data_IF_472907883630
#
_entry.id   IF_472907883630
#
_cell.length_a   1.000
_cell.length_b   1.000
_cell.length_c   1.000
_cell.angle_alpha   90.00
_cell.angle_beta   90.00
_cell.angle_gamma   90.00
#
_symmetry.space_group_name_H-M   'P 1'
#
loop_
_entity.id
_entity.type
_entity.pdbx_description
1 polymer ?
#
# COMPACT_ATOMS: atom_id res chain seq x y z
N UNK A 1 37.48 17.94 20.20
CA UNK A 1 37.42 15.88 20.21
C UNK A 1 36.40 15.93 19.77
N UNK A 2 36.62 15.88 18.28
CA UNK A 2 35.98 15.62 17.19
C UNK A 2 35.50 14.11 17.15
N UNK A 3 34.00 14.13 17.47
CA UNK A 3 32.86 12.31 17.16
C UNK A 3 32.75 13.00 15.86
N UNK A 4 33.45 12.77 14.56
CA UNK A 4 32.79 12.10 13.28
C UNK A 4 31.43 11.45 13.10
N UNK A 5 30.64 12.42 13.30
CA UNK A 5 29.34 11.65 12.82
C UNK A 5 29.69 10.81 11.21
N UNK A 6 29.88 9.82 11.45
CA UNK A 6 29.77 9.06 10.37
C UNK A 6 28.75 9.08 9.42
N UNK A 7 28.50 10.05 8.00
CA UNK A 7 27.33 10.49 7.72
C UNK A 7 27.34 9.21 6.50
N UNK A 8 26.32 8.69 7.02
CA UNK A 8 25.90 7.08 6.37
C UNK A 8 24.89 7.08 4.85
N UNK A 9 25.61 8.10 4.32
CA UNK A 9 24.83 8.46 2.99
C UNK A 9 25.78 8.30 1.59
N UNK A 10 26.92 8.04 1.87
CA UNK A 10 28.06 7.18 0.56
C UNK A 10 26.90 5.67 0.18
N UNK A 11 26.38 5.99 -0.95
CA UNK A 11 25.84 4.50 -2.08
C UNK A 11 26.78 4.58 -2.41
N UNK A 12 27.81 3.11 -2.87
CA UNK A 12 28.51 3.64 -4.20
C UNK A 12 27.40 3.74 -5.35
N UNK A 13 28.36 4.40 -6.54
CA UNK A 13 27.62 5.09 -7.51
C UNK A 13 27.03 3.94 -8.62
N UNK A 14 27.60 2.95 -8.51
CA UNK A 14 27.00 1.40 -8.93
C UNK A 14 26.12 0.80 -8.19
N UNK A 15 26.05 0.90 -7.00
CA UNK A 15 25.01 0.31 -6.14
C UNK A 15 23.59 0.97 -6.26
N UNK A 16 22.36 0.12 -7.19
CA UNK A 16 21.13 0.06 -7.19
C UNK A 16 20.02 -0.43 -6.01
N UNK A 17 20.07 1.00 -4.91
CA UNK A 17 18.70 1.29 -3.94
C UNK A 17 17.57 0.80 -4.57
N UNK A 18 16.80 -0.46 -3.98
CA UNK A 18 15.63 -0.44 -4.29
C UNK A 18 14.38 -0.74 -3.05
N UNK A 19 13.98 0.41 -2.97
CA UNK A 19 12.37 1.10 -2.40
C UNK A 19 11.05 0.58 -2.91
N UNK A 20 10.40 -0.66 -2.13
CA UNK A 20 8.94 -1.21 -2.88
C UNK A 20 8.12 -0.67 -1.94
N UNK A 21 8.03 0.45 -1.54
CA UNK A 21 6.97 1.03 -0.77
C UNK A 21 5.54 1.46 -1.60
N UNK A 22 4.60 2.02 -1.11
CA UNK A 22 3.53 2.75 -1.74
C UNK A 22 3.84 3.88 -2.78
N UNK A 23 4.98 4.50 -2.83
CA UNK A 23 5.05 5.26 -3.64
C UNK A 23 5.35 4.47 -5.60
N UNK A 24 6.50 3.45 -5.37
CA UNK A 24 6.97 2.34 -6.06
C UNK A 24 6.40 1.37 -6.72
N UNK A 25 5.05 0.72 -6.05
CA UNK A 25 4.48 -0.02 -6.90
C UNK A 25 3.21 -0.26 -6.59
N UNK A 26 2.92 -0.31 -7.63
CA UNK A 26 0.87 0.01 -8.01
C UNK A 26 0.18 -0.88 -7.25
N UNK A 27 0.85 -1.79 -7.24
CA UNK A 27 0.18 -2.95 -6.44
C UNK A 27 -0.03 -3.22 -4.95
N UNK A 28 1.06 -2.86 -4.28
CA UNK A 28 1.10 -1.95 -2.63
C UNK A 28 0.55 -1.36 -2.30
N UNK A 29 0.48 -0.19 -3.52
CA UNK A 29 -0.58 0.83 -3.30
C UNK A 29 -2.03 1.06 -3.24
N UNK A 30 -2.26 0.11 -4.25
CA UNK A 30 -3.71 -0.77 -4.59
C UNK A 30 -4.38 -1.27 -3.12
N UNK A 31 -3.62 -2.30 -2.55
CA UNK A 31 -4.01 -2.90 -1.58
C UNK A 31 -3.72 -2.36 -0.32
N UNK A 32 -2.77 -1.06 0.05
CA UNK A 32 -2.41 -0.26 0.92
C UNK A 32 -3.99 0.51 0.58
N UNK A 33 -4.88 1.16 -0.14
CA UNK A 33 -5.14 2.19 -0.34
C UNK A 33 -6.65 1.31 -0.08
N UNK A 34 -7.07 0.10 -0.71
CA UNK A 34 -8.19 -0.04 -0.81
C UNK A 34 -8.39 -0.42 1.41
N UNK A 35 -6.78 -1.08 2.04
CA UNK A 35 -6.83 -1.92 3.42
C UNK A 35 -7.22 -0.45 4.26
N UNK A 36 -6.77 0.61 4.05
CA UNK A 36 -7.12 2.14 4.89
C UNK A 36 -8.26 2.84 4.67
N UNK A 37 -8.64 2.67 3.10
CA UNK A 37 -9.77 3.64 2.53
C UNK A 37 -11.32 2.40 3.10
N UNK A 38 -11.05 1.85 2.86
CA UNK A 38 -12.47 0.85 4.05
C UNK A 38 -12.49 0.70 5.50
N UNK A 39 -10.89 0.53 6.30
CA UNK A 39 -11.62 1.20 7.42
C UNK A 39 -11.87 2.97 7.67
N UNK A 40 -11.36 3.68 7.27
CA UNK A 40 -11.83 5.12 7.29
C UNK A 40 -13.03 5.59 6.88
N UNK A 41 -13.51 4.40 6.11
CA UNK A 41 -14.74 4.47 5.37
C UNK A 41 -15.36 4.01 6.01
N UNK A 42 -15.92 2.57 7.13
CA UNK A 42 -16.18 2.63 8.25
C UNK A 42 -16.75 3.45 9.24
N UNK A 43 -15.60 3.72 9.37
CA UNK A 43 -15.44 4.73 10.85
C UNK A 43 -16.11 6.29 10.31
N UNK A 44 -15.86 6.87 9.45
CA UNK A 44 -16.81 7.90 9.00
C UNK A 44 -18.47 7.49 8.64
N UNK A 45 -18.42 6.38 8.24
CA UNK A 45 -19.82 5.89 7.95
C UNK A 45 -20.50 6.05 9.11
N UNK A 46 -20.10 5.61 10.64
CA UNK A 46 -20.50 5.26 11.93
C UNK A 46 -20.46 6.45 12.95
N UNK A 47 -19.67 7.64 12.52
CA UNK A 47 -19.63 8.90 12.94
C UNK A 47 -20.44 9.92 12.31
N UNK A 48 -20.62 9.55 11.18
CA UNK A 48 -21.56 10.37 9.70
C UNK A 48 -23.13 10.10 10.53
N UNK A 49 -23.69 8.88 10.40
CA UNK A 49 -24.46 8.38 10.80
C UNK A 49 -25.13 9.17 11.91
N UNK A 50 -24.61 8.68 13.06
CA UNK A 50 -24.59 9.58 14.41
C UNK A 50 -24.86 11.13 14.64
N UNK A 51 -24.19 11.77 13.73
CA UNK A 51 -24.16 13.33 13.37
C UNK A 51 -25.39 13.55 13.09
N UNK A 52 -25.75 12.62 11.45
CA UNK A 52 -26.82 13.33 10.65
C UNK A 52 -28.00 12.69 11.51
N UNK A 53 -28.28 11.55 12.54
CA UNK A 53 -29.46 11.19 13.43
C UNK A 53 -29.51 12.72 14.47
N UNK A 54 -28.29 13.25 15.28
CA UNK A 54 -28.43 14.39 15.88
C UNK A 54 -28.87 15.18 15.69
N UNK A 55 -28.24 15.60 14.16
CA UNK A 55 -29.40 17.03 13.27
C UNK A 55 -30.15 16.54 12.83
N UNK A 56 -31.11 15.78 12.95
CA UNK A 56 -32.07 15.32 12.42
C UNK A 56 -33.08 15.65 12.79
N UNK A 57 -33.10 15.63 14.56
CA UNK A 57 -33.46 16.01 16.06
C UNK A 57 -33.81 17.40 15.66
N UNK A 58 -33.20 18.17 14.97
CA UNK A 58 -33.39 19.54 14.90
C UNK A 58 -34.35 19.99 13.51
N UNK A 59 -34.09 19.07 12.50
CA UNK A 59 -34.33 19.36 11.32
C UNK A 59 -33.29 19.49 10.48
N UNK A 60 -31.66 19.83 11.03
CA UNK A 60 -30.84 19.77 9.94
C UNK A 60 -29.81 18.60 9.46
N UNK A 61 -30.46 17.54 9.53
CA UNK A 61 -30.41 16.26 8.53
C UNK A 61 -29.56 16.59 7.11
N UNK A 62 -30.19 17.55 6.70
CA UNK A 62 -29.67 17.69 5.04
C UNK A 62 -28.63 18.32 5.05
N UNK A 63 -28.39 19.19 6.36
CA UNK A 63 -26.47 20.13 6.34
C UNK A 63 -25.62 18.80 6.34
N UNK A 64 -26.03 17.96 6.79
CA UNK A 64 -24.42 16.76 7.65
C UNK A 64 -24.39 15.96 6.22
N UNK A 65 -25.78 15.79 5.27
CA UNK A 65 -25.53 15.30 3.82
C UNK A 65 -24.55 15.96 2.69
N UNK A 66 -24.86 17.49 2.82
CA UNK A 66 -24.63 18.28 2.21
C UNK A 66 -23.44 18.54 2.62
N UNK A 67 -22.56 18.19 3.50
CA UNK A 67 -21.06 18.65 4.48
C UNK A 67 -20.84 17.20 3.64
N UNK A 68 -20.88 15.95 3.99
CA UNK A 68 -20.39 14.99 3.24
C UNK A 68 -20.04 14.90 1.76
N UNK A 69 -21.12 15.39 1.35
CA UNK A 69 -20.87 15.65 0.17
C UNK A 69 -20.09 16.71 -0.78
N UNK A 70 -19.76 17.51 -0.22
CA UNK A 70 -18.91 18.44 -0.64
C UNK A 70 -17.70 18.23 0.10
N UNK A 71 -17.60 17.15 0.68
CA UNK A 71 -15.91 16.91 1.34
C UNK A 71 -15.66 15.93 0.47
N UNK A 72 -16.54 14.69 0.22
CA UNK A 72 -16.03 13.94 -0.77
C UNK A 72 -15.53 14.77 -2.60
N UNK A 73 -16.65 15.63 -2.62
CA UNK A 73 -16.01 16.36 -3.71
C UNK A 73 -14.97 16.97 -3.67
N UNK A 74 -14.62 17.54 -2.87
CA UNK A 74 -13.58 18.42 -2.87
C UNK A 74 -11.97 17.24 -2.74
N UNK A 75 -12.16 16.00 -2.00
CA UNK A 75 -11.11 15.17 -2.10
C UNK A 75 -11.30 14.61 -3.50
N UNK A 76 -12.02 14.05 -4.56
CA UNK A 76 -12.37 13.78 -6.24
C UNK A 76 -11.21 14.87 -6.70
N UNK A 77 -12.18 16.15 -6.64
CA UNK A 77 -11.38 17.26 -7.20
C UNK A 77 -9.32 17.42 -7.03
N UNK A 78 -9.51 17.37 -5.84
CA UNK A 78 -7.89 17.39 -5.42
C UNK A 78 -7.21 16.04 -5.73
N UNK A 79 -7.92 14.77 -6.31
CA UNK A 79 -7.30 13.82 -6.92
C UNK A 79 -7.39 13.77 -8.20
N UNK A 80 -7.78 14.52 -8.80
CA UNK A 80 -8.32 14.77 -10.17
C UNK A 80 -7.22 15.71 -11.03
N UNK A 81 -6.44 16.56 -9.85
CA UNK A 81 -5.67 17.59 -10.54
C UNK A 81 -3.94 17.44 -10.44
N UNK A 82 -3.28 17.52 -11.16
CA UNK A 82 -1.90 17.30 -11.08
C UNK A 82 -1.16 17.85 -10.44
N UNK A 83 -1.45 18.91 -9.83
CA UNK A 83 -0.98 20.34 -8.67
C UNK A 83 -1.74 20.43 -8.10
N UNK A 84 -1.63 19.42 -7.03
CA UNK A 84 -2.47 19.76 -5.59
C UNK A 84 -1.30 19.84 -4.75
N UNK A 85 0.20 20.02 -5.12
CA UNK A 85 1.36 20.36 -4.05
C UNK A 85 1.13 22.11 -4.26
N UNK A 86 0.70 22.27 -5.58
CA UNK A 86 1.03 23.85 -5.81
C UNK A 86 -0.47 24.51 -4.98
N UNK A 87 -1.49 23.84 -5.08
CA UNK A 87 -2.60 24.49 -4.89
C UNK A 87 -2.79 24.64 -3.09
N UNK A 88 -1.81 23.52 -2.23
CA UNK A 88 -1.95 23.28 -0.55
C UNK A 88 -0.81 24.95 -0.09
N UNK A 89 0.40 24.72 -0.96
CA UNK A 89 1.08 25.77 -0.72
C UNK A 89 0.60 27.09 -0.79
N UNK A 90 -0.48 27.33 -1.25
CA UNK A 90 -0.71 28.32 -0.75
C UNK A 90 -1.49 28.77 0.51
N UNK A 91 -2.24 27.58 1.16
CA UNK A 91 -2.66 27.35 2.51
C UNK A 91 -1.75 28.28 3.56
N UNK A 92 -2.15 28.90 4.44
CA UNK A 92 -1.02 28.68 5.40
C UNK A 92 -1.21 28.08 6.76
N UNK A 93 -0.90 26.49 5.83
CA UNK A 93 -0.69 25.44 6.59
C UNK A 93 0.82 24.74 6.71
N UNK A 94 1.13 24.32 7.55
CA UNK A 94 2.09 23.44 7.47
C UNK A 94 1.77 21.66 6.88
N UNK A 95 1.66 21.52 5.24
CA UNK A 95 1.72 20.54 4.30
C UNK A 95 2.87 19.71 4.69
N UNK A 96 2.86 18.49 4.54
CA UNK A 96 3.96 17.59 4.99
C UNK A 96 4.17 17.23 3.14
N UNK A 97 5.32 17.98 2.83
CA UNK A 97 5.61 17.91 1.35
C UNK A 97 6.26 16.59 0.69
N UNK A 98 5.64 16.23 -0.33
CA UNK A 98 5.95 15.51 -1.28
C UNK A 98 5.23 13.58 -0.64
N UNK A 99 5.99 12.51 -0.73
CA UNK A 99 5.74 11.05 -1.11
C UNK A 99 4.52 11.16 0.71
N UNK A 100 4.27 12.08 1.06
CA UNK A 100 3.59 11.59 2.89
C UNK A 100 2.12 12.46 2.14
N UNK A 101 2.04 13.42 1.33
CA UNK A 101 1.06 13.71 0.60
C UNK A 101 0.10 12.78 0.14
N UNK A 102 0.60 12.55 -1.10
CA UNK A 102 0.69 11.61 -2.42
C UNK A 102 -0.22 10.44 -1.40
N UNK A 103 0.19 10.18 -0.57
CA UNK A 103 -0.63 8.76 0.18
C UNK A 103 -1.72 8.76 1.48
N UNK A 104 -1.83 10.27 1.59
CA UNK A 104 -2.88 11.01 2.38
C UNK A 104 -4.07 11.14 1.27
N UNK A 105 -3.62 11.42 0.22
CA UNK A 105 -4.97 11.50 -0.72
C UNK A 105 -5.04 10.22 -1.21
N UNK A 106 -3.94 9.10 -1.78
CA UNK A 106 -4.76 8.08 -2.10
C UNK A 106 -5.40 7.17 -0.76
N UNK A 107 -5.01 7.52 0.60
CA UNK A 107 -6.02 7.33 1.40
C UNK A 107 -7.33 7.46 1.91
N UNK A 108 -7.32 9.36 1.07
CA UNK A 108 -8.88 9.59 1.13
C UNK A 108 -9.48 9.45 0.07
N UNK A 109 -8.70 9.21 -1.16
CA UNK A 109 -9.79 8.80 -2.21
C UNK A 109 -10.40 7.68 -1.70
N UNK A 110 -9.64 6.49 -1.19
CA UNK A 110 -10.03 4.92 -0.68
C UNK A 110 -11.00 4.94 -0.30
N UNK A 111 -10.82 5.92 1.21
CA UNK A 111 -12.15 6.21 1.54
C UNK A 111 -13.73 6.92 0.88
N UNK A 112 -13.56 7.57 0.17
CA UNK A 112 -14.51 7.82 -0.45
C UNK A 112 -15.01 6.92 -1.35
N UNK A 113 -13.95 6.54 -2.27
CA UNK A 113 -14.66 5.14 -3.09
C UNK A 113 -15.21 3.94 -2.10
N UNK A 114 -14.67 3.53 -1.26
CA UNK A 114 -15.40 2.55 -0.47
C UNK A 114 -16.10 3.03 0.42
N UNK A 115 -16.43 4.13 1.20
CA UNK A 115 -17.77 5.06 1.53
C UNK A 115 -19.47 5.11 0.30
N UNK A 116 -18.66 5.17 -1.00
CA UNK A 116 -19.90 4.89 -1.66
C UNK A 116 -20.31 3.66 -1.79
N UNK A 117 -19.52 2.50 -2.43
CA UNK A 117 -19.62 1.17 -1.67
C UNK A 117 -20.07 0.44 -1.02
N UNK A 118 -19.63 0.79 0.64
CA UNK A 118 -20.80 0.28 1.65
C UNK A 118 -22.03 1.16 1.74
N UNK A 119 -22.48 2.50 1.79
CA UNK A 119 -23.35 2.95 1.45
C UNK A 119 -24.53 2.66 0.12
N UNK A 120 -23.41 2.49 -0.64
CA UNK A 120 -25.04 1.82 -1.65
C UNK A 120 -25.02 0.43 -1.18
N UNK A 121 -24.66 -0.72 -0.58
CA UNK A 121 -24.64 -1.64 -0.27
C UNK A 121 -25.90 -1.79 0.74
N UNK A 122 -25.98 -0.71 1.74
CA UNK A 122 -26.71 -0.83 3.17
C UNK A 122 -27.94 -0.02 2.40
N UNK A 123 -27.82 1.11 1.73
CA UNK A 123 -28.86 1.69 0.59
C UNK A 123 -29.95 0.91 0.14
N UNK A 124 -29.10 -0.61 -0.71
CA UNK A 124 -29.97 -1.49 -1.69
C UNK A 124 -30.36 -2.07 -0.33
N UNK A 125 -29.97 -2.58 0.84
CA UNK A 125 -30.14 -3.44 1.84
C UNK A 125 -31.19 -2.98 2.25
N UNK A 126 -31.53 -1.79 2.65
CA UNK A 126 -32.72 -1.20 3.19
C UNK A 126 -33.51 -0.86 2.12
N UNK A 127 -33.63 -0.70 0.93
CA UNK A 127 -34.70 -0.34 0.26
C UNK A 127 -35.47 -1.49 -0.14
N UNK A 128 -34.21 -2.94 -0.17
CA UNK A 128 -34.67 -4.59 -0.35
C UNK A 128 -35.68 -5.14 0.69
N UNK A 129 -35.38 -4.17 1.64
CA UNK A 129 -35.91 -4.79 3.24
C UNK A 129 -36.99 -4.18 3.66
N UNK A 130 -37.18 -3.01 3.12
CA UNK A 130 -38.84 -2.21 3.27
C UNK A 130 -39.75 -2.53 2.76
N UNK A 131 -39.34 -2.97 1.28
CA UNK A 131 -40.40 -3.22 -0.34
C UNK A 131 -40.38 -4.77 -0.21
N UNK A 132 -39.97 -5.56 0.86
CA UNK A 132 -39.95 -7.18 0.54
C UNK A 132 -39.99 -7.61 -0.48
N UNK A 133 -38.92 -7.25 -1.42
CA UNK A 133 -37.82 -7.43 -2.68
C UNK A 133 -37.42 -9.09 -2.42
N UNK A 134 -36.77 -9.45 -1.77
CA UNK A 134 -36.44 -10.63 -1.09
C UNK A 134 -36.57 -11.06 0.19
N UNK A 135 -37.39 -12.29 0.17
CA UNK A 135 -37.41 -13.11 1.15
C UNK A 135 -36.16 -13.48 2.23
N UNK A 136 -34.86 -13.07 1.95
CA UNK A 136 -33.98 -12.78 2.68
C UNK A 136 -33.77 -11.83 3.27
N UNK A 137 -34.47 -10.68 2.98
CA UNK A 137 -34.46 -9.25 3.56
C UNK A 137 -33.36 -8.68 3.56
N UNK A 138 -32.46 -7.50 4.30
CA UNK A 138 -31.49 -7.15 4.04
C UNK A 138 -30.16 -7.90 4.28
N UNK A 139 -30.09 -8.84 5.01
CA UNK A 139 -29.09 -9.58 5.61
C UNK A 139 -27.99 -10.10 4.46
N UNK A 140 -28.42 -10.57 3.15
CA UNK A 140 -26.77 -10.68 2.23
C UNK A 140 -26.16 -9.48 2.39
N UNK A 141 -26.62 -8.09 1.88
CA UNK A 141 -26.07 -6.74 1.83
C UNK A 141 -24.98 -6.60 3.08
N UNK A 142 -25.64 -6.63 4.11
CA UNK A 142 -25.15 -6.63 5.82
C UNK A 142 -23.88 -7.91 6.04
N UNK A 143 -24.34 -8.81 5.51
CA UNK A 143 -23.43 -9.78 5.49
C UNK A 143 -21.88 -9.25 4.75
N UNK A 144 -22.45 -8.87 3.30
CA UNK A 144 -21.29 -8.09 2.56
C UNK A 144 -20.20 -6.80 3.33
N UNK A 145 -20.63 -6.62 3.54
CA UNK A 145 -20.12 -5.29 3.74
C UNK A 145 -19.64 -5.92 5.42
N UNK A 146 -19.75 -6.82 6.22
CA UNK A 146 -19.18 -7.18 6.73
C UNK A 146 -17.75 -7.98 6.59
N UNK A 147 -18.03 -8.85 5.56
CA UNK A 147 -16.57 -9.33 4.69
C UNK A 147 -16.09 -8.33 4.14
N UNK A 148 -15.98 -7.00 3.80
CA UNK A 148 -14.89 -6.09 3.40
C UNK A 148 -14.03 -5.89 4.79
N UNK A 149 -14.40 -5.62 5.91
CA UNK A 149 -13.46 -5.84 6.92
C UNK A 149 -12.41 -6.54 7.22
N UNK A 150 -12.76 -7.62 7.41
CA UNK A 150 -11.42 -9.05 7.41
C UNK A 150 -10.53 -8.88 5.96
N UNK A 151 -11.26 -9.13 5.15
CA UNK A 151 -10.53 -8.44 3.38
C UNK A 151 -9.43 -7.25 3.05
N UNK A 152 -9.84 -6.04 3.94
CA UNK A 152 -9.24 -4.84 3.83
C UNK A 152 -8.08 -5.29 4.92
N UNK A 153 -8.55 -5.66 6.05
CA UNK A 153 -7.35 -6.11 7.02
C UNK A 153 -6.10 -6.96 6.03
N UNK A 154 -6.50 -7.96 5.23
CA UNK A 154 -5.71 -9.00 4.86
C UNK A 154 -4.95 -8.33 3.88
N UNK A 155 -5.38 -7.16 3.11
CA UNK A 155 -5.00 -6.60 1.93
C UNK A 155 -4.07 -5.57 2.95
N UNK A 156 -4.21 -4.81 3.79
CA UNK A 156 -3.16 -4.20 4.48
C UNK A 156 -2.10 -5.22 4.99
N UNK A 157 -2.44 -6.49 5.86
CA UNK A 157 -1.10 -7.00 6.25
C UNK A 157 -0.66 -7.32 4.39
N UNK A 158 -1.06 -7.90 3.52
CA UNK A 158 -0.37 -8.47 2.19
C UNK A 158 0.43 -7.31 1.83
N UNK A 159 -0.27 -5.92 2.30
CA UNK A 159 0.38 -4.49 1.41
C UNK A 159 2.17 -4.61 2.56
N UNK A 160 1.93 -4.77 3.86
CA UNK A 160 2.91 -4.79 4.27
C UNK A 160 4.02 -5.61 4.42
N UNK A 161 3.54 -7.10 4.29
CA UNK A 161 4.16 -8.15 4.00
C UNK A 161 5.25 -7.88 2.06
N UNK A 162 4.27 -7.40 1.40
CA UNK A 162 4.99 -7.00 0.07
C UNK A 162 5.78 -5.53 0.02
N UNK A 163 6.07 -4.59 1.31
CA UNK A 163 6.66 -4.00 1.20
C UNK A 163 7.87 -4.57 1.31
N UNK A 164 8.94 -4.14 0.46
CA UNK A 164 10.85 -4.68 0.33
C UNK A 164 11.49 -3.23 0.19
N UNK A 165 12.50 -4.00 1.34
CA UNK A 165 13.85 -2.42 1.03
C UNK A 165 15.14 -3.33 1.02
N UNK A 166 16.01 -3.28 0.13
CA UNK A 166 17.04 -3.55 -0.20
C UNK A 166 18.12 -2.80 -0.66
N UNK A 167 19.31 -3.49 -0.42
CA UNK A 167 20.55 -2.48 -2.31
C UNK A 167 21.00 -3.55 -2.41
N UNK A 168 20.99 -3.31 -3.79
CA UNK A 168 21.94 -4.41 -4.27
C UNK A 168 23.28 -3.54 -5.11
N UNK A 169 24.64 -4.46 -4.30
CA UNK A 169 25.90 -4.12 -4.95
C UNK A 169 26.19 -4.77 -6.19
N UNK A 170 26.59 -4.00 -7.19
CA UNK A 170 27.13 -4.55 -8.79
C UNK A 170 28.57 -4.90 -8.59
N UNK A 171 28.93 -4.27 -8.15
CA UNK A 171 30.63 -4.66 -7.66
C UNK A 171 30.97 -5.63 -6.71
N UNK A 172 30.01 -5.29 -5.35
CA UNK A 172 30.16 -6.33 -4.54
C UNK A 172 29.69 -7.73 -4.54
N UNK A 173 29.00 -7.69 -5.55
CA UNK A 173 27.58 -8.98 -5.87
C UNK A 173 27.17 -9.23 -4.53
N UNK A 174 26.41 -8.32 -3.82
CA UNK A 174 25.79 -8.67 -2.73
C UNK A 174 24.56 -7.95 -2.99
N UNK A 175 23.30 -8.50 -2.29
CA UNK A 175 22.27 -7.62 -1.91
C UNK A 175 22.30 -7.61 -0.32
N UNK A 176 21.45 -6.72 -0.47
CA UNK A 176 21.74 -5.93 1.59
C UNK A 176 20.07 -5.78 2.02
N UNK A 177 19.22 -6.58 2.62
CA UNK A 177 18.13 -6.52 2.75
C UNK A 177 17.95 -5.83 4.60
N UNK A 178 17.24 -4.46 4.30
CA UNK A 178 16.02 -4.34 5.47
C UNK A 178 17.25 -3.58 6.41
N UNK A 179 18.48 -4.23 6.96
CA UNK A 179 19.55 -3.61 7.77
C UNK A 179 20.97 -4.29 7.23
N UNK A 180 21.95 -3.72 7.49
CA UNK A 180 23.21 -3.88 6.53
C UNK A 180 23.86 -5.17 7.13
N UNK A 181 23.54 -6.05 8.02
CA UNK A 181 23.35 -7.00 8.54
C UNK A 181 22.55 -8.79 8.55
N UNK A 182 22.05 -8.20 7.18
CA UNK A 182 21.78 -9.09 6.03
C UNK A 182 21.80 -9.16 4.78
N UNK A 183 23.13 -9.68 4.46
CA UNK A 183 24.22 -9.59 3.71
C UNK A 183 24.20 -10.79 2.69
N UNK A 184 23.32 -10.83 1.29
CA UNK A 184 23.58 -12.25 0.68
C UNK A 184 24.74 -12.14 -0.57
N UNK A 185 25.60 -12.75 -0.30
CA UNK A 185 26.64 -12.96 -1.12
C UNK A 185 25.90 -13.92 -2.83
N UNK A 186 26.19 -13.44 -3.59
CA UNK A 186 25.64 -14.30 -4.76
C UNK A 186 26.72 -14.84 -5.41
N UNK A 187 27.92 -15.55 -4.68
CA UNK A 187 29.00 -16.11 -5.19
C UNK A 187 28.13 -17.47 -4.40
N UNK A 188 27.17 -16.90 -3.45
CA UNK A 188 26.84 -18.92 -3.01
C UNK A 188 25.34 -19.83 -3.57
N UNK A 189 25.11 -18.54 -4.60
CA UNK A 189 23.87 -18.96 -5.01
C UNK A 189 23.97 -19.23 -6.47
N UNK A 190 23.49 -20.89 -6.69
CA UNK A 190 23.46 -21.91 -7.73
C UNK A 190 22.88 -21.12 -8.71
N UNK A 191 21.39 -21.34 -8.26
CA UNK A 191 20.54 -21.26 -9.64
C UNK A 191 19.39 -20.14 -9.50
N UNK A 192 19.09 -19.73 -9.70
CA UNK A 192 17.59 -17.69 -9.58
C UNK A 192 17.27 -18.11 -10.75
N UNK A 193 15.38 -18.34 -9.96
CA UNK A 193 14.41 -18.78 -10.81
C UNK A 193 13.24 -17.55 -10.62
N UNK A 194 13.52 -16.71 -11.79
CA UNK A 194 12.66 -15.14 -11.89
C UNK A 194 10.73 -15.89 -12.18
N UNK A 195 10.31 -15.37 -11.49
CA UNK A 195 8.95 -14.98 -11.72
C UNK A 195 8.47 -14.21 -11.39
N UNK A 196 7.94 -12.97 -13.24
CA UNK A 196 7.35 -11.95 -13.09
C UNK A 196 5.75 -12.24 -12.95
N UNK A 197 5.17 -11.27 -12.06
CA UNK A 197 4.33 -10.88 -11.83
C UNK A 197 3.86 -9.50 -11.72
N UNK A 198 3.45 -9.01 -13.04
CA UNK A 198 2.75 -7.63 -13.10
C UNK A 198 4.53 -6.61 -13.16
N UNK A 199 4.31 -5.83 -12.03
CA UNK A 199 5.44 -4.89 -12.24
C UNK A 199 6.60 -5.45 -11.22
N UNK A 200 6.84 -6.78 -10.60
CA UNK A 200 7.19 -7.18 -9.88
C UNK A 200 8.03 -8.56 -10.59
N UNK A 201 9.24 -9.04 -9.70
CA UNK A 201 9.37 -10.13 -10.16
C UNK A 201 9.86 -10.68 -8.93
N UNK A 202 9.55 -12.04 -8.39
CA UNK A 202 9.86 -12.75 -7.63
C UNK A 202 11.24 -13.71 -8.12
N UNK A 203 12.21 -13.51 -6.97
CA UNK A 203 13.26 -14.30 -7.43
C UNK A 203 13.52 -15.53 -6.20
N UNK A 204 13.81 -16.59 -6.78
CA UNK A 204 13.81 -18.04 -6.15
C UNK A 204 15.10 -17.92 -5.73
N UNK A 205 16.01 -18.23 -4.75
CA UNK A 205 17.53 -18.41 -4.89
C UNK A 205 17.84 -19.64 -4.13
N UNK A 206 18.15 -20.63 -5.37
CA UNK A 206 18.98 -21.70 -4.91
C UNK A 206 20.35 -21.95 -4.28
N UNK A 207 20.89 -21.71 -3.17
CA UNK A 207 22.04 -22.19 -2.64
C UNK A 207 22.80 -23.01 -2.86
N UNK A 208 24.06 -22.96 -3.71
CA UNK A 208 25.14 -24.16 -2.86
C UNK A 208 25.39 -24.50 -1.49
N UNK A 209 25.47 -25.79 -1.80
CA UNK A 209 25.64 -26.72 -0.15
C UNK A 209 27.32 -27.15 -0.02
N UNK A 210 28.47 -25.85 -0.24
CA UNK A 210 29.55 -26.27 -0.11
C UNK A 210 29.82 -27.09 1.08
N UNK A 211 30.80 -28.14 1.24
CA UNK A 211 30.51 -29.29 1.88
C UNK A 211 29.60 -29.81 2.62
N UNK A 212 27.93 -29.71 2.20
CA UNK A 212 27.03 -30.11 2.75
C UNK A 212 26.29 -29.40 3.71
N UNK A 213 26.87 -28.15 3.72
CA UNK A 213 26.81 -27.48 5.15
C UNK A 213 25.58 -26.49 4.66
N UNK A 214 24.56 -26.25 5.45
CA UNK A 214 23.13 -25.20 4.83
C UNK A 214 24.02 -24.12 5.36
N UNK A 215 23.20 -23.19 3.76
CA UNK A 215 23.83 -21.52 3.74
C UNK A 215 22.56 -20.71 4.34
N UNK A 216 22.46 -20.27 5.40
CA UNK A 216 21.55 -19.57 5.71
C UNK A 216 21.34 -18.28 4.77
N UNK A 217 19.82 -18.23 4.76
CA UNK A 217 19.59 -16.89 3.71
C UNK A 217 18.21 -16.88 3.06
N UNK A 218 17.47 -16.29 2.78
CA UNK A 218 15.72 -16.13 2.16
C UNK A 218 16.35 -16.75 0.68
N UNK A 219 15.15 -18.08 0.85
CA UNK A 219 15.17 -18.46 -0.48
C UNK A 219 14.03 -17.74 -1.75
N UNK A 220 13.15 -16.95 -1.21
CA UNK A 220 12.68 -16.16 -1.75
C UNK A 220 12.48 -14.95 -1.76
N UNK A 221 12.56 -13.74 -2.63
CA UNK A 221 13.05 -12.96 -2.26
C UNK A 221 12.40 -12.20 -3.70
N UNK A 222 11.66 -10.94 -3.16
CA UNK A 222 10.57 -9.92 -4.15
C UNK A 222 11.67 -8.61 -4.35
N UNK A 223 11.66 -8.47 -5.55
CA UNK A 223 12.36 -7.65 -6.60
C UNK A 223 11.65 -6.85 -7.23
N UNK A 224 12.14 -5.20 -7.76
CA UNK A 224 11.72 -4.81 -9.49
C UNK A 224 12.15 -5.77 -10.29
N UNK A 225 11.67 -6.08 -11.60
CA UNK A 225 12.08 -6.69 -12.89
C UNK A 225 13.17 -5.93 -13.53
N UNK A 226 14.01 -4.95 -13.03
CA UNK A 226 15.13 -4.28 -13.34
C UNK A 226 16.13 -5.39 -12.28
N UNK A 227 16.23 -4.96 -11.14
CA UNK A 227 17.01 -6.00 -10.40
C UNK A 227 17.26 -7.32 -10.61
N UNK A 228 15.64 -7.62 -10.69
CA UNK A 228 15.59 -9.50 -10.79
C UNK A 228 16.85 -9.71 -11.99
N UNK A 229 16.55 -9.11 -13.03
CA UNK A 229 17.45 -9.16 -14.01
C UNK A 229 18.93 -9.03 -14.13
N UNK A 230 19.22 -7.77 -13.86
CA UNK A 230 20.94 -8.24 -12.89
C UNK A 230 20.83 -9.29 -12.37
N UNK A 231 20.48 -9.30 -11.32
CA UNK A 231 20.72 -10.50 -10.80
C UNK A 231 21.18 -11.74 -10.97
N UNK A 232 20.23 -12.27 -11.95
CA UNK A 232 20.30 -13.59 -12.32
C UNK A 232 20.89 -13.20 -13.53
N UNK A 233 21.78 -11.76 -14.46
CA UNK A 233 22.40 -12.01 -15.17
C UNK A 233 24.13 -12.07 -15.05
N UNK A 234 24.09 -11.67 -13.40
CA UNK A 234 25.25 -11.28 -12.57
C UNK A 234 25.76 -13.12 -12.05
N UNK A 235 24.80 -13.44 -11.84
CA UNK A 235 25.33 -15.45 -11.28
C UNK A 235 25.04 -16.41 -12.81
N UNK A 236 24.66 -15.93 -13.90
CA UNK A 236 24.89 -16.51 -14.71
C UNK A 236 26.29 -16.18 -15.84
N UNK A 237 26.82 -15.00 -15.10
CA UNK A 237 27.97 -14.80 -15.37
C UNK A 237 29.22 -15.45 -14.57
N UNK A 238 28.97 -15.73 -13.16
CA UNK A 238 29.55 -16.59 -12.73
C UNK A 238 29.83 -18.22 -12.58
N UNK A 239 28.88 -19.14 -13.28
CA UNK A 239 28.56 -20.39 -13.52
C UNK A 239 29.15 -20.75 -15.08
#
# INVERSE_FOLDING_TARGET
MDEDAVDGTEIPDDAIQWRRDTSTSRTVRLLWTFGVGTFFAAISIVVSWRLYRMASEIGGGIVVVALIAALAATVLALAATDETERYLERLPIDVSSGASLDRTIDAAVGTVVMGIVIGTLLGIGRYVSQNEVLTVGASPFTALVTLLLPLAFVALVLSSFLQSVGTFDHEAGTIYLYEPKQAIDLAVIEDVSIRTIGDTALLTLSYAQPDGQYVEGPRRLVVPPAVARDVAALVKSKN
#
